data_IF_245006912336
#
_entry.id   IF_245006912336
#
_cell.length_a   1.000
_cell.length_b   1.000
_cell.length_c   1.000
_cell.angle_alpha   90.00
_cell.angle_beta   90.00
_cell.angle_gamma   90.00
#
_symmetry.space_group_name_H-M   'P 1'
#
loop_
_entity.id
_entity.type
_entity.pdbx_description
1 polymer ?
#
# COMPACT_ATOMS: atom_id res chain seq x y z
N UNK A 1 -10.59 6.38 -13.12
CA UNK A 1 -10.55 6.63 -11.99
C UNK A 1 -9.11 7.58 -11.84
N UNK A 2 -9.02 9.12 -11.51
CA UNK A 2 -8.00 9.50 -11.63
C UNK A 2 -7.21 8.54 -10.17
N UNK A 3 -5.54 9.00 -10.46
CA UNK A 3 -4.92 8.18 -9.79
C UNK A 3 -4.73 8.60 -7.83
N UNK A 4 -4.91 7.85 -7.06
CA UNK A 4 -5.41 8.01 -5.43
C UNK A 4 -3.94 9.30 -4.90
N UNK A 5 -3.63 9.85 -4.28
CA UNK A 5 -3.17 10.75 -3.79
C UNK A 5 -2.11 10.18 -2.20
N UNK A 6 -1.50 9.26 -2.83
CA UNK A 6 -0.82 8.19 -1.91
C UNK A 6 -0.37 9.07 -0.54
N UNK A 7 -0.06 10.66 -0.94
CA UNK A 7 0.37 11.20 0.28
C UNK A 7 -0.68 12.10 1.68
N UNK A 8 -2.11 11.96 0.65
CA UNK A 8 -3.55 12.22 1.51
C UNK A 8 -3.55 11.55 2.80
N UNK A 9 -3.36 11.93 4.17
CA UNK A 9 -3.75 11.21 5.43
C UNK A 9 -4.96 10.59 6.06
N UNK A 10 -5.61 11.05 5.30
CA UNK A 10 -7.19 10.92 5.52
C UNK A 10 -7.47 9.63 4.80
N UNK A 11 -6.69 9.27 3.56
CA UNK A 11 -6.82 8.00 2.62
C UNK A 11 -5.76 6.94 2.59
N UNK A 12 -4.83 7.39 3.29
CA UNK A 12 -3.74 6.77 3.91
C UNK A 12 -2.94 6.88 4.89
N UNK A 13 -3.51 6.74 6.35
CA UNK A 13 -3.21 6.85 7.40
C UNK A 13 -1.85 6.48 7.53
N UNK A 14 -1.35 7.03 9.09
CA UNK A 14 -0.61 6.05 9.91
C UNK A 14 -0.76 5.06 10.59
N UNK A 15 -0.31 4.16 11.33
CA UNK A 15 -1.11 2.95 12.21
C UNK A 15 -1.41 3.75 12.97
N UNK A 16 -0.79 4.81 14.00
CA UNK A 16 -1.07 5.41 15.24
C UNK A 16 -2.50 6.16 15.12
N UNK A 17 -2.89 6.16 13.41
CA UNK A 17 -3.87 7.27 13.51
C UNK A 17 -5.50 6.36 13.15
N UNK A 18 -4.98 5.22 12.89
CA UNK A 18 -6.17 4.13 12.41
C UNK A 18 -7.28 3.87 13.39
N UNK A 19 -8.43 4.38 13.36
CA UNK A 19 -9.06 3.94 13.95
C UNK A 19 -9.27 1.64 14.73
N UNK A 20 -9.58 2.63 16.16
CA UNK A 20 -9.64 1.44 16.88
C UNK A 20 -10.82 0.33 16.71
N UNK A 21 -10.70 -0.84 17.27
CA UNK A 21 -12.19 -2.02 16.77
C UNK A 21 -13.22 -1.62 18.01
N UNK A 22 -12.32 -0.80 18.85
CA UNK A 22 -13.96 -0.61 19.92
C UNK A 22 -14.33 1.39 20.22
N UNK A 23 -13.96 1.54 19.03
CA UNK A 23 -14.56 2.79 18.15
C UNK A 23 -15.66 1.91 17.39
N UNK A 24 -16.83 2.68 18.05
CA UNK A 24 -18.04 2.43 17.00
C UNK A 24 -17.98 2.99 15.49
N UNK A 25 -18.39 2.44 14.29
CA UNK A 25 -17.85 2.72 12.95
C UNK A 25 -18.92 4.09 12.72
N UNK A 26 -18.17 5.11 12.61
CA UNK A 26 -19.12 6.62 12.14
C UNK A 26 -19.72 6.66 11.35
N UNK A 27 -20.41 6.91 11.15
CA UNK A 27 -21.21 6.45 9.51
C UNK A 27 -21.24 7.44 8.28
N UNK A 28 -19.97 8.62 9.01
CA UNK A 28 -19.01 9.21 8.17
C UNK A 28 -17.39 8.44 8.12
N UNK A 29 -16.92 7.09 8.00
CA UNK A 29 -16.05 6.28 7.82
C UNK A 29 -15.60 6.17 6.50
N UNK A 30 -14.50 7.47 6.26
CA UNK A 30 -14.23 7.54 4.90
C UNK A 30 -13.40 6.16 4.53
N UNK A 31 -13.26 5.59 3.16
CA UNK A 31 -12.59 4.93 2.80
C UNK A 31 -11.28 5.09 2.92
N UNK A 32 -10.45 4.09 4.01
CA UNK A 32 -9.14 4.31 4.21
C UNK A 32 -8.30 2.84 3.99
N UNK A 33 -6.74 3.24 3.64
CA UNK A 33 -6.02 1.99 3.17
C UNK A 33 -4.61 2.27 4.37
N UNK A 34 -4.21 1.28 4.89
CA UNK A 34 -3.21 1.62 5.93
C UNK A 34 -2.14 1.07 4.64
N UNK A 35 -1.48 1.45 4.66
CA UNK A 35 0.45 1.50 3.77
C UNK A 35 1.16 0.73 4.82
N UNK A 36 1.62 -0.31 4.56
CA UNK A 36 2.96 -0.95 5.49
C UNK A 36 4.01 -1.19 4.60
N UNK A 37 4.83 -1.07 5.07
CA UNK A 37 6.15 -2.24 4.28
C UNK A 37 6.87 -3.05 5.08
N UNK A 38 6.83 -4.55 4.28
CA UNK A 38 6.71 -5.72 5.08
C UNK A 38 8.28 -5.92 5.12
N UNK A 39 8.56 -5.59 6.63
CA UNK A 39 9.85 -5.90 7.41
C UNK A 39 10.25 -7.60 7.43
N UNK A 40 9.20 -8.23 7.96
CA UNK A 40 9.21 -9.47 8.86
C UNK A 40 8.09 -10.47 8.67
N UNK A 41 8.29 -11.78 8.47
CA UNK A 41 7.27 -12.71 8.57
C UNK A 41 7.20 -13.53 9.29
N UNK A 42 6.62 -13.28 10.74
CA UNK A 42 6.86 -14.24 11.95
C UNK A 42 5.28 -15.21 11.83
N UNK A 43 5.59 -16.06 10.84
CA UNK A 43 4.31 -17.15 10.80
C UNK A 43 4.89 -18.56 11.52
N UNK A 44 4.12 -18.16 13.08
CA UNK A 44 4.49 -19.54 13.87
C UNK A 44 3.43 -20.17 13.88
N UNK A 45 2.23 -19.45 14.64
CA UNK A 45 0.98 -20.21 14.50
C UNK A 45 -0.27 -19.57 13.84
N UNK A 46 -0.26 -18.26 13.43
CA UNK A 46 -0.94 -17.67 12.52
C UNK A 46 -0.01 -16.92 11.62
N UNK A 47 -0.46 -16.76 10.53
CA UNK A 47 0.34 -15.86 9.19
C UNK A 47 0.58 -14.18 9.97
N UNK A 48 1.37 -13.96 10.39
CA UNK A 48 1.63 -12.31 10.45
C UNK A 48 2.64 -11.99 10.22
N UNK A 49 2.53 -10.68 9.55
CA UNK A 49 3.39 -9.85 9.07
C UNK A 49 4.19 -8.80 10.41
N UNK A 50 5.55 -8.38 10.45
CA UNK A 50 5.57 -6.92 10.64
C UNK A 50 6.05 -5.94 10.00
N UNK A 51 5.53 -4.61 10.10
CA UNK A 51 5.59 -3.54 8.92
C UNK A 51 5.76 -2.30 9.36
N UNK A 52 6.49 -1.56 8.77
CA UNK A 52 6.34 -0.19 8.83
C UNK A 52 5.27 0.59 8.08
N UNK A 53 4.83 1.29 8.70
CA UNK A 53 4.04 2.51 7.96
C UNK A 53 4.53 3.41 7.52
N UNK A 54 4.06 4.46 6.53
CA UNK A 54 4.34 6.14 6.34
C UNK A 54 4.98 7.20 7.44
N UNK A 55 4.51 6.52 8.71
CA UNK A 55 5.42 7.59 9.45
C UNK A 55 6.83 7.09 10.31
N UNK A 56 7.14 5.79 9.70
CA UNK A 56 7.94 4.59 10.21
C UNK A 56 7.45 4.03 11.66
N UNK A 57 6.05 3.80 12.29
CA UNK A 57 5.90 3.31 13.10
C UNK A 57 5.70 1.23 12.75
N UNK A 58 6.49 0.97 13.63
CA UNK A 58 6.32 -0.66 13.11
C UNK A 58 5.26 -1.26 14.27
N UNK A 59 4.49 -1.83 13.66
CA UNK A 59 3.20 -2.73 13.67
C UNK A 59 2.76 -4.41 13.30
N UNK A 60 2.22 -4.67 13.81
CA UNK A 60 1.99 -6.42 13.80
C UNK A 60 0.52 -6.47 12.72
N UNK A 61 0.57 -6.92 11.63
CA UNK A 61 -0.71 -7.35 11.15
C UNK A 61 -0.93 -9.33 11.19
N UNK A 62 -2.14 -9.43 11.52
CA UNK A 62 -2.31 -11.23 11.69
C UNK A 62 -3.26 -11.47 11.11
N UNK A 63 -2.96 -12.33 9.80
CA UNK A 63 -4.25 -13.15 9.98
C UNK A 63 -5.28 -14.27 10.80
N UNK A 64 -6.60 -13.93 10.58
CA UNK A 64 -7.18 -14.84 11.38
C UNK A 64 -7.54 -15.94 10.75
N UNK A 65 -6.37 -17.11 10.54
CA UNK A 65 -6.61 -18.53 9.10
C UNK A 65 -5.18 -18.47 8.70
N UNK A 66 -5.10 -19.73 7.63
CA UNK A 66 -4.28 -20.03 7.18
C UNK A 66 -4.41 -19.04 6.15
N UNK A 67 -3.06 -18.55 5.56
CA UNK A 67 -3.10 -18.14 4.43
C UNK A 67 -1.67 -17.92 3.61
N UNK A 68 -1.22 -18.27 2.45
CA UNK A 68 0.22 -18.45 2.08
C UNK A 68 -0.11 -16.97 1.52
N UNK A 69 1.33 -16.57 2.64
CA UNK A 69 1.61 -15.11 2.18
C UNK A 69 2.39 -14.78 0.94
N UNK A 70 3.12 -15.39 0.69
CA UNK A 70 3.74 -15.40 -0.70
C UNK A 70 3.26 -15.62 -1.52
N UNK A 71 2.43 -16.54 -2.08
CA UNK A 71 1.68 -16.46 -2.84
C UNK A 71 0.75 -15.38 -3.35
N UNK A 72 0.39 -14.67 -2.33
CA UNK A 72 -0.02 -13.02 -2.33
C UNK A 72 0.85 -12.13 -2.77
N UNK A 73 2.20 -12.42 -2.64
CA UNK A 73 2.95 -11.51 -2.57
C UNK A 73 3.76 -10.40 -1.45
N UNK A 74 3.24 -11.05 -0.68
CA UNK A 74 2.91 -10.42 0.68
C UNK A 74 4.10 -10.80 1.40
N UNK A 75 5.02 -10.43 1.06
CA UNK A 75 6.85 -10.89 1.68
C UNK A 75 7.70 -9.40 2.00
N UNK A 76 8.59 -9.87 2.44
CA UNK A 76 9.62 -8.69 2.52
C UNK A 76 10.32 -8.23 1.83
N UNK A 77 10.18 -6.50 1.86
CA UNK A 77 10.39 -5.68 0.97
C UNK A 77 9.44 -4.85 0.01
N UNK A 78 8.15 -5.34 0.11
CA UNK A 78 6.90 -5.35 -0.49
C UNK A 78 6.19 -4.36 0.02
N UNK A 79 5.15 -3.66 -0.34
CA UNK A 79 4.15 -3.10 0.70
C UNK A 79 2.83 -3.63 0.63
N UNK A 80 2.18 -3.79 1.80
CA UNK A 80 1.24 -4.39 2.03
C UNK A 80 0.00 -2.86 1.79
N UNK A 81 -1.19 -3.26 1.23
CA UNK A 81 -2.30 -2.49 1.21
C UNK A 81 -3.68 -2.88 2.21
N UNK A 82 -3.96 -2.20 2.99
CA UNK A 82 -4.55 -2.84 4.49
C UNK A 82 -6.30 -1.95 3.99
N UNK A 83 -7.11 -2.22 3.56
CA UNK A 83 -7.71 -1.38 2.96
C UNK A 83 -9.11 -1.87 4.59
N UNK A 84 -9.93 -0.54 4.93
CA UNK A 84 -10.32 -0.12 6.31
C UNK A 84 -9.49 -0.77 7.44
N UNK A 85 -8.57 -0.55 7.73
CA UNK A 85 -7.02 -1.38 8.63
C UNK A 85 -8.15 -0.67 10.08
N UNK A 86 -8.44 -1.66 10.87
CA UNK A 86 -8.49 -1.49 12.75
C UNK A 86 -7.34 -1.89 13.21
N UNK A 87 -6.99 -1.05 14.65
CA UNK A 87 -6.44 -1.21 15.64
C UNK A 87 -7.29 -2.16 16.31
N UNK A 88 -7.25 -3.25 16.73
CA UNK A 88 -6.98 -4.10 18.24
C UNK A 88 -6.31 -3.56 19.10
N UNK A 89 -6.77 -3.29 20.39
CA UNK A 89 -5.97 -2.36 21.28
C UNK A 89 -4.66 -3.85 21.93
N UNK A 90 -3.84 -3.73 22.51
CA UNK A 90 -2.67 -4.19 23.03
C UNK A 90 -3.25 -5.20 23.89
N UNK A 91 -2.98 -6.68 24.37
CA UNK A 91 -3.50 -7.36 25.44
C UNK A 91 -2.69 -7.20 26.86
N UNK A 92 -1.03 -6.16 26.19
CA UNK A 92 -0.63 -5.87 27.67
C UNK A 92 -0.83 -4.07 27.67
N UNK A 93 -0.78 -3.90 29.37
CA UNK A 93 -0.64 -2.27 29.43
C UNK A 93 0.54 -1.92 28.12
N UNK A 94 0.85 -0.82 27.81
CA UNK A 94 1.66 0.01 26.90
C UNK A 94 1.98 -0.39 25.67
N UNK A 95 1.41 -1.60 25.07
CA UNK A 95 2.27 -2.30 24.01
C UNK A 95 0.94 -1.12 22.54
N UNK A 96 1.80 -1.19 21.45
CA UNK A 96 1.12 -0.59 20.32
C UNK A 96 -0.23 -1.13 20.10
N UNK A 97 -0.78 -2.26 20.59
CA UNK A 97 -1.92 -2.50 19.25
C UNK A 97 -1.72 -3.11 18.35
N UNK A 98 -2.35 -4.16 17.63
CA UNK A 98 -2.10 -4.90 16.30
C UNK A 98 -3.13 -4.58 15.28
N UNK A 99 -3.01 -4.97 14.46
CA UNK A 99 -4.32 -5.22 12.92
C UNK A 99 -4.54 -6.61 12.87
N UNK A 100 -5.81 -7.10 13.05
CA UNK A 100 -5.99 -8.18 12.67
C UNK A 100 -6.83 -7.73 11.50
N UNK A 101 -6.78 -8.99 10.21
CA UNK A 101 -7.44 -9.09 9.13
C UNK A 101 -8.07 -10.61 9.22
N UNK A 102 -9.67 -10.33 9.37
CA UNK A 102 -10.55 -11.46 8.91
C UNK A 102 -10.92 -12.42 7.90
N UNK A 103 -10.76 -13.36 7.47
CA UNK A 103 -10.34 -14.07 6.74
C UNK A 103 -11.75 -13.98 5.75
N UNK A 104 -12.85 -12.88 5.64
CA UNK A 104 -13.65 -12.35 4.80
C UNK A 104 -12.76 -11.02 3.90
N UNK A 105 -12.05 -11.13 4.71
CA UNK A 105 -11.18 -9.85 4.59
C UNK A 105 -9.51 -9.92 3.70
N UNK A 106 -9.68 -11.07 3.97
CA UNK A 106 -8.01 -11.63 2.97
C UNK A 106 -7.83 -11.60 1.62
N UNK A 107 -8.61 -11.35 0.48
CA UNK A 107 -8.76 -11.24 -0.75
C UNK A 107 -8.91 -9.71 -1.24
N UNK A 108 -8.98 -8.51 0.01
CA UNK A 108 -8.93 -7.29 -0.05
C UNK A 108 -7.40 -6.61 0.62
N UNK A 109 -6.76 -7.35 1.05
CA UNK A 109 -5.65 -6.85 1.44
C UNK A 109 -4.38 -7.31 -0.07
N UNK A 110 -3.76 -5.98 -0.41
CA UNK A 110 -3.00 -6.43 -1.56
C UNK A 110 -1.72 -6.12 -1.24
N UNK A 111 -0.95 -6.87 -2.49
CA UNK A 111 0.64 -6.61 -2.30
C UNK A 111 1.06 -5.63 -2.88
N UNK A 112 1.75 -4.31 -3.00
CA UNK A 112 2.39 -3.65 -3.85
C UNK A 112 4.09 -4.05 -4.38
N UNK A 113 4.82 -4.28 -5.54
CA UNK A 113 6.00 -4.70 -5.00
C UNK A 113 6.82 -3.79 -4.93
N UNK A 114 8.20 -3.75 -4.07
CA UNK A 114 8.90 -3.24 -3.42
C UNK A 114 8.60 -1.90 -2.82
N UNK A 115 9.43 -1.59 -2.13
CA UNK A 115 9.54 -0.69 -0.95
C UNK A 115 8.02 0.66 -0.44
N UNK A 116 8.31 1.19 0.27
CA UNK A 116 6.97 2.18 0.56
C UNK A 116 7.54 3.32 -0.08
N UNK A 117 8.57 3.60 0.29
CA UNK A 117 9.69 4.89 -0.14
C UNK A 117 9.47 4.59 -1.79
N UNK A 118 9.38 3.87 -2.97
CA UNK A 118 9.12 3.56 -4.37
C UNK A 118 7.76 3.45 -4.39
N UNK A 119 6.86 3.04 -3.95
CA UNK A 119 5.40 3.08 -4.17
C UNK A 119 5.07 4.73 -4.30
N UNK A 120 5.25 5.38 -3.01
CA UNK A 120 5.04 6.84 -2.92
C UNK A 120 6.04 7.66 -4.01
N UNK A 121 7.16 7.43 -4.73
CA UNK A 121 7.73 8.15 -5.51
C UNK A 121 6.83 7.92 -7.13
N UNK A 122 6.70 6.38 -6.93
CA UNK A 122 6.20 5.97 -8.53
C UNK A 122 4.61 6.75 -7.98
N UNK A 123 3.90 7.00 -7.52
CA UNK A 123 2.76 7.64 -7.13
C UNK A 123 2.27 8.91 -7.37
N UNK A 124 3.68 9.74 -7.01
CA UNK A 124 3.93 11.28 -7.01
C UNK A 124 4.31 11.45 -8.82
N UNK A 125 4.54 10.06 -9.29
CA UNK A 125 5.19 10.82 -10.86
C UNK A 125 3.93 10.53 -11.78
N UNK A 126 3.40 9.36 -11.17
CA UNK A 126 2.02 9.17 -12.03
C UNK A 126 1.11 10.16 -11.64
N UNK A 127 1.17 10.92 -10.32
CA UNK A 127 0.28 12.08 -10.38
C UNK A 127 0.58 12.98 -11.21
N UNK A 128 2.12 13.50 -11.17
CA UNK A 128 2.67 14.67 -11.75
C UNK A 128 2.09 14.34 -13.35
N UNK A 129 2.08 13.15 -13.66
CA UNK A 129 2.13 13.22 -15.41
C UNK A 129 0.65 12.15 -15.67
N UNK A 130 -0.50 12.99 -14.75
CA UNK A 130 -2.16 12.79 -14.57
C UNK A 130 -2.19 14.32 -15.77
N UNK A 131 -2.54 14.40 -17.01
CA UNK A 131 -2.57 15.52 -18.10
C UNK A 131 -1.35 16.21 -18.70
N UNK A 132 -0.16 15.17 -18.50
CA UNK A 132 1.09 15.37 -19.35
C UNK A 132 1.41 14.26 -20.02
N UNK A 133 0.49 13.94 -21.05
CA UNK A 133 0.16 12.50 -22.04
C UNK A 133 1.91 12.78 -22.52
N UNK A 134 2.57 13.51 -23.07
CA UNK A 134 3.02 13.73 -24.32
C UNK A 134 4.56 13.53 -23.55
N UNK A 135 5.46 13.31 -22.28
CA UNK A 135 6.46 13.32 -21.69
C UNK A 135 6.63 11.64 -20.86
N UNK A 136 7.79 11.42 -21.46
CA UNK A 136 8.40 9.83 -20.63
C UNK A 136 8.38 10.07 -19.43
N UNK A 137 7.46 9.23 -18.47
CA UNK A 137 7.56 9.05 -17.11
C UNK A 137 9.24 8.81 -16.59
N UNK A 138 9.84 8.00 -17.03
CA UNK A 138 11.46 8.29 -16.82
C UNK A 138 12.08 9.37 -16.77
N UNK A 139 12.51 9.80 -18.18
CA UNK A 139 13.51 10.96 -18.04
C UNK A 139 12.82 12.60 -18.81
N UNK A 140 11.60 12.25 -18.87
CA UNK A 140 10.68 13.74 -19.42
C UNK A 140 10.55 14.12 -20.46
N UNK A 141 11.29 13.60 -21.74
CA UNK A 141 11.64 13.75 -22.98
C UNK A 141 9.94 13.80 -23.61
N UNK A 142 9.44 14.76 -24.60
CA UNK A 142 8.35 14.68 -25.18
C UNK A 142 8.56 13.33 -26.16
N UNK A 143 7.29 12.88 -26.23
CA UNK A 143 7.47 11.73 -27.50
C UNK A 143 7.92 12.55 -28.83
N UNK A 144 8.72 11.86 -29.73
CA UNK A 144 9.20 12.39 -30.67
C UNK A 144 7.93 11.99 -31.98
N UNK A 145 8.03 11.94 -33.26
CA UNK A 145 7.38 11.68 -34.40
C UNK A 145 6.96 10.13 -34.19
N UNK A 146 7.41 9.69 -33.42
CA UNK A 146 6.89 7.85 -33.09
C UNK A 146 5.92 8.17 -32.10
N UNK A 147 5.93 8.85 -31.19
CA UNK A 147 4.46 9.26 -29.74
C UNK A 147 5.75 8.19 -29.02
N UNK A 148 5.01 8.28 -27.55
CA UNK A 148 5.86 7.24 -26.54
C UNK A 148 4.96 6.23 -26.28
N UNK A 149 5.28 5.07 -26.01
CA UNK A 149 4.86 3.71 -25.77
C UNK A 149 4.24 4.02 -24.59
N UNK A 150 3.34 3.21 -24.25
CA UNK A 150 2.47 2.78 -23.14
C UNK A 150 2.71 1.50 -22.47
N UNK A 151 2.67 1.63 -21.00
CA UNK A 151 2.37 0.26 -20.39
C UNK A 151 1.55 -0.62 -20.80
N UNK A 152 1.47 -1.63 -21.79
CA UNK A 152 0.39 -2.61 -21.96
C UNK A 152 -0.56 -3.19 -21.06
N UNK A 153 -0.17 -3.14 -19.38
CA UNK A 153 -0.75 -3.18 -18.67
C UNK A 153 -1.06 -2.63 -17.17
N UNK A 154 -0.75 -1.25 -17.26
CA UNK A 154 -1.37 -0.15 -16.26
C UNK A 154 -2.10 1.04 -17.26
N UNK A 155 -1.84 1.42 -18.36
CA UNK A 155 -1.91 2.09 -19.53
C UNK A 155 -1.28 3.56 -19.18
N UNK A 156 -1.04 4.00 -17.89
CA UNK A 156 -0.31 5.11 -17.23
C UNK A 156 0.75 5.28 -17.33
N UNK A 157 1.43 4.87 -17.66
CA UNK A 157 2.76 4.68 -17.89
C UNK A 157 3.09 5.06 -19.46
N UNK A 158 3.93 5.99 -19.60
CA UNK A 158 4.48 6.58 -21.06
C UNK A 158 6.02 6.16 -21.26
N UNK A 159 6.53 5.65 -22.01
CA UNK A 159 8.41 5.94 -21.93
C UNK A 159 8.76 6.02 -23.31
N UNK A 160 10.03 6.16 -23.99
CA UNK A 160 10.36 6.38 -25.26
C UNK A 160 11.30 5.14 -25.73
N UNK A 161 10.64 3.92 -25.57
CA UNK A 161 11.09 2.55 -26.08
C UNK A 161 12.39 2.26 -25.38
N UNK A 162 13.10 3.39 -25.40
CA UNK A 162 14.89 3.08 -25.02
C UNK A 162 15.52 2.54 -23.82
N UNK A 163 15.51 1.70 -23.50
CA UNK A 163 16.78 1.02 -22.30
C UNK A 163 17.97 0.48 -22.94
N UNK A 164 19.20 1.79 -23.74
CA UNK A 164 20.40 1.74 -23.72
C UNK A 164 20.66 1.49 -22.10
#
# INVERSE_FOLDING_TARGET
MPLPDFTNPETFPSYTTCPDTSSAPSQDATRHFLLGQIGENMTITRPTLVLADRAGDSFAMMFDGQLDLAARGLKKGNTAVVPWARRKPPKKEGGNGFIVVDPEMFDSVKALPGGLKRVFEVGGRLKEAEGREERCTACGKEGGEKGLMKCSRCGGVRYCGKVS
#
